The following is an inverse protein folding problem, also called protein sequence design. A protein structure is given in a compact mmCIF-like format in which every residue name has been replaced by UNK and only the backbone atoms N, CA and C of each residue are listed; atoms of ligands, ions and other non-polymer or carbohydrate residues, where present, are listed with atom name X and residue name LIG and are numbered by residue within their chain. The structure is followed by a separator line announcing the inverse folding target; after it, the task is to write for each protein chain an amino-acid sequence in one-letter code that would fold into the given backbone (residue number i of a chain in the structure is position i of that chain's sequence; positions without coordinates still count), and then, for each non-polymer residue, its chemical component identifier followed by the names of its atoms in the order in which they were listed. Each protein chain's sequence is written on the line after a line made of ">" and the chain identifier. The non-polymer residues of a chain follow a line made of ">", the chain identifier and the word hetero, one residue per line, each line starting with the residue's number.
data_IF_067450166809
#
_entry.id   IF_067450166809
#
_cell.length_a   1.000
_cell.length_b   1.000
_cell.length_c   1.000
_cell.angle_alpha   90.00
_cell.angle_beta   90.00
_cell.angle_gamma   90.00
#
_symmetry.space_group_name_H-M   'P 1'
#
loop_
_entity.id
_entity.type
_entity.pdbx_description
1 polymer ?
#
# COMPACT_ATOMS: atom_id res chain seq x y z
N UNK A 1 20.87 -16.30 -12.07
CA UNK A 1 21.41 -15.37 -12.66
C UNK A 1 23.24 -15.48 -12.94
N UNK A 2 23.94 -16.70 -11.95
CA UNK A 2 25.07 -16.80 -12.51
C UNK A 2 25.71 -17.18 -13.86
N UNK A 3 25.29 -17.78 -15.14
CA UNK A 3 25.38 -18.28 -16.32
C UNK A 3 25.19 -17.04 -17.11
N UNK A 4 24.59 -15.64 -17.24
CA UNK A 4 24.37 -14.92 -18.01
C UNK A 4 25.47 -13.91 -17.49
N UNK A 5 26.06 -13.50 -16.10
CA UNK A 5 26.96 -12.78 -15.95
C UNK A 5 28.20 -13.32 -16.06
N UNK A 6 28.59 -14.41 -15.74
CA UNK A 6 29.46 -15.70 -16.43
C UNK A 6 30.13 -15.24 -18.44
N UNK A 7 29.28 -14.84 -18.84
CA UNK A 7 29.17 -14.97 -20.61
C UNK A 7 29.09 -13.39 -20.90
N UNK A 8 29.08 -12.71 -19.64
CA UNK A 8 28.64 -11.02 -19.91
C UNK A 8 27.44 -10.82 -20.68
N UNK A 9 26.36 -11.89 -21.02
CA UNK A 9 25.08 -11.75 -21.76
C UNK A 9 24.00 -11.29 -20.57
N UNK A 10 23.16 -10.11 -21.76
CA UNK A 10 21.72 -9.81 -20.67
C UNK A 10 21.23 -11.48 -20.86
N UNK A 11 20.58 -11.49 -19.77
CA UNK A 11 19.61 -12.91 -19.20
C UNK A 11 18.76 -13.24 -19.95
N UNK A 12 18.19 -11.64 -20.78
CA UNK A 12 16.67 -11.75 -21.49
C UNK A 12 17.39 -12.43 -23.09
N UNK A 13 18.95 -12.36 -23.13
CA UNK A 13 19.00 -13.04 -24.57
C UNK A 13 19.46 -14.38 -24.37
N UNK A 14 19.55 -15.05 -23.53
CA UNK A 14 19.05 -16.24 -23.00
C UNK A 14 17.97 -17.39 -23.11
N UNK A 15 17.15 -16.44 -22.77
CA UNK A 15 15.54 -16.93 -22.71
C UNK A 15 15.26 -16.58 -24.23
N UNK A 16 15.46 -15.93 -24.77
CA UNK A 16 15.49 -15.85 -26.31
C UNK A 16 15.48 -16.74 -27.44
N UNK A 17 16.80 -17.28 -27.04
CA UNK A 17 17.43 -18.51 -27.61
C UNK A 17 17.26 -19.57 -26.94
N UNK A 18 16.20 -19.48 -25.80
CA UNK A 18 15.84 -20.86 -25.57
C UNK A 18 14.55 -21.07 -26.15
N UNK A 19 13.68 -19.91 -26.13
CA UNK A 19 12.28 -19.97 -26.78
C UNK A 19 11.89 -20.01 -28.33
N UNK A 20 13.60 -19.52 -28.79
CA UNK A 20 13.87 -20.11 -30.04
C UNK A 20 14.46 -21.23 -30.66
N UNK A 21 14.31 -21.84 -30.10
CA UNK A 21 15.29 -23.81 -30.00
C UNK A 21 16.72 -23.32 -30.72
N UNK A 22 17.32 -21.92 -30.24
CA UNK A 22 18.51 -22.04 -30.59
C UNK A 22 19.62 -22.92 -29.72
N UNK A 23 18.99 -23.53 -28.43
CA UNK A 23 20.05 -24.39 -27.92
C UNK A 23 18.99 -25.39 -27.12
N UNK A 24 19.71 -26.68 -27.12
CA UNK A 24 19.38 -27.94 -27.23
C UNK A 24 19.12 -28.27 -25.75
N UNK A 25 18.34 -27.40 -25.12
CA UNK A 25 17.92 -26.74 -23.72
C UNK A 25 16.45 -26.56 -23.55
N UNK A 26 15.52 -27.11 -23.09
CA UNK A 26 14.04 -26.75 -22.98
C UNK A 26 13.66 -26.26 -21.94
N UNK A 27 12.62 -25.10 -22.15
CA UNK A 27 12.52 -23.83 -20.98
C UNK A 27 11.95 -24.96 -19.76
N UNK A 28 11.21 -26.07 -20.19
CA UNK A 28 10.78 -27.11 -19.37
C UNK A 28 11.95 -27.96 -18.41
N UNK A 29 13.24 -27.79 -18.85
CA UNK A 29 14.47 -28.33 -18.36
C UNK A 29 14.99 -27.17 -17.06
N UNK A 30 14.39 -25.84 -16.88
CA UNK A 30 14.94 -24.52 -16.43
C UNK A 30 14.06 -24.92 -14.51
N UNK A 31 14.81 -25.10 -13.46
CA UNK A 31 14.69 -25.17 -12.49
C UNK A 31 13.53 -24.69 -12.41
N UNK A 32 13.07 -23.34 -12.13
CA UNK A 32 11.86 -22.27 -11.45
C UNK A 32 10.92 -22.10 -12.45
N UNK A 33 10.92 -23.03 -14.02
CA UNK A 33 10.01 -22.69 -14.85
C UNK A 33 8.83 -23.25 -14.31
N UNK A 34 7.71 -21.88 -14.61
CA UNK A 34 6.91 -22.34 -14.15
C UNK A 34 6.08 -22.13 -12.83
N UNK A 35 7.66 -22.52 -11.67
CA UNK A 35 7.12 -22.09 -10.57
C UNK A 35 7.07 -20.91 -10.03
N UNK A 36 5.78 -20.71 -10.09
CA UNK A 36 4.85 -19.16 -9.41
C UNK A 36 5.21 -19.45 -7.90
N UNK A 37 5.60 -18.48 -7.07
CA UNK A 37 5.90 -18.20 -5.68
C UNK A 37 4.44 -17.92 -4.96
N UNK A 38 3.78 -18.75 -4.38
CA UNK A 38 2.02 -17.90 -4.02
C UNK A 38 2.50 -16.96 -3.08
N UNK A 39 2.27 -16.14 -2.89
CA UNK A 39 1.76 -14.75 -2.16
C UNK A 39 1.23 -15.72 -1.09
N UNK A 40 1.76 -15.11 -0.18
CA UNK A 40 0.30 -15.30 0.89
C UNK A 40 -0.54 -14.43 0.65
N UNK A 41 -2.35 -14.80 0.81
CA UNK A 41 -3.46 -14.18 0.50
C UNK A 41 -3.52 -13.35 1.78
N UNK A 42 -3.42 -11.91 1.30
CA UNK A 42 -4.13 -11.18 2.73
C UNK A 42 -5.08 -11.12 3.51
N UNK A 43 -4.81 -11.98 4.30
CA UNK A 43 -6.39 -11.87 5.37
C UNK A 43 -6.86 -11.02 6.20
N UNK A 44 -5.83 -9.85 5.92
CA UNK A 44 -6.43 -8.59 6.57
C UNK A 44 -8.40 -8.08 6.19
N UNK A 45 -8.06 -8.62 4.67
CA UNK A 45 -9.60 -7.96 4.03
C UNK A 45 -10.85 -8.63 4.83
N UNK A 46 -10.76 -9.38 4.99
CA UNK A 46 -11.77 -10.62 6.24
C UNK A 46 -12.07 -9.93 7.68
N UNK A 47 -11.09 -9.12 7.89
CA UNK A 47 -11.21 -9.05 9.12
C UNK A 47 -11.88 -7.33 9.36
N UNK A 48 -11.45 -6.83 8.38
CA UNK A 48 -11.44 -5.25 7.98
C UNK A 48 -13.50 -4.92 7.54
N UNK A 49 -14.00 -5.98 6.88
CA UNK A 49 -15.17 -6.05 6.56
C UNK A 49 -16.65 -5.96 7.58
N UNK A 50 -16.27 -6.41 8.81
CA UNK A 50 -17.42 -6.37 9.68
C UNK A 50 -17.09 -5.06 11.23
N UNK A 51 -16.10 -4.29 10.57
CA UNK A 51 -15.96 -3.26 12.09
C UNK A 51 -16.66 -2.02 11.67
N UNK A 52 -17.12 -1.69 10.45
CA UNK A 52 -17.78 -0.22 10.14
C UNK A 52 -18.52 -0.30 8.73
N UNK A 53 -19.24 0.74 8.22
CA UNK A 53 -19.67 0.89 7.33
C UNK A 53 -18.86 1.37 6.19
N UNK A 54 -19.13 0.34 4.92
CA UNK A 54 -18.46 0.48 3.98
C UNK A 54 -18.39 1.70 3.10
N UNK A 55 -17.03 2.51 2.87
CA UNK A 55 -17.18 3.51 2.10
C UNK A 55 -18.39 3.83 0.82
N UNK A 56 -18.65 2.67 -0.06
CA UNK A 56 -19.83 2.75 -0.77
C UNK A 56 -20.78 2.75 -0.52
N UNK A 57 -21.02 2.84 1.21
CA UNK A 57 -22.14 3.30 1.55
C UNK A 57 -22.31 4.67 2.20
N UNK A 58 -21.70 5.26 1.60
CA UNK A 58 -21.57 7.34 2.34
C UNK A 58 -22.58 7.59 1.20
N UNK A 59 -23.16 8.78 1.78
CA UNK A 59 -24.56 9.33 1.35
C UNK A 59 -23.47 10.07 -0.31
N UNK A 60 -24.70 9.92 -1.43
CA UNK A 60 -24.12 11.12 -2.62
C UNK A 60 -23.57 12.02 -2.15
N UNK A 61 -23.92 12.74 -1.60
CA UNK A 61 -23.21 14.12 -0.93
C UNK A 61 -22.00 14.34 -0.89
N UNK A 62 -21.39 13.47 0.32
CA UNK A 62 -20.19 13.45 0.03
C UNK A 62 -19.31 13.13 -0.96
N UNK A 63 -19.70 12.26 -2.14
CA UNK A 63 -19.30 12.46 -3.37
C UNK A 63 -18.66 13.86 -3.85
N UNK A 64 -20.09 14.72 -4.11
CA UNK A 64 -19.48 15.68 -4.63
C UNK A 64 -18.55 16.65 -4.08
N UNK A 65 -17.85 16.68 -2.85
CA UNK A 65 -16.93 17.25 -2.04
C UNK A 65 -16.76 18.71 -2.07
N UNK A 66 -18.77 18.86 -2.13
CA UNK A 66 -18.99 20.70 -2.10
C UNK A 66 -18.53 21.33 -0.83
N UNK A 67 -18.38 20.48 0.23
CA UNK A 67 -18.51 21.35 1.32
C UNK A 67 -17.27 21.19 2.51
N UNK A 68 -16.17 22.28 3.15
CA UNK A 68 -15.12 21.73 4.19
C UNK A 68 -15.67 20.83 5.14
N UNK A 69 -15.47 20.25 5.83
CA UNK A 69 -15.16 18.98 6.62
C UNK A 69 -15.73 17.46 6.56
N UNK A 70 -15.90 17.03 5.43
CA UNK A 70 -15.62 15.86 4.47
C UNK A 70 -14.18 15.51 4.57
N UNK A 71 -13.23 14.69 5.69
CA UNK A 71 -12.45 14.45 5.86
C UNK A 71 -11.47 12.93 5.40
N UNK A 72 -10.78 12.37 4.57
CA UNK A 72 -9.65 11.62 4.40
C UNK A 72 -8.64 11.18 5.20
N UNK A 73 -8.90 10.14 6.39
CA UNK A 73 -7.63 9.86 7.41
C UNK A 73 -7.23 8.57 6.76
N UNK A 74 -6.00 8.19 6.43
CA UNK A 74 -4.65 7.88 6.69
C UNK A 74 -3.59 7.56 7.43
N UNK A 75 -2.58 6.30 7.78
CA UNK A 75 -1.50 6.42 8.55
C UNK A 75 -0.50 6.11 7.50
N UNK A 76 0.36 6.50 7.72
CA UNK A 76 1.79 6.65 6.66
C UNK A 76 2.43 5.75 7.54
N UNK A 77 3.43 4.47 7.26
CA UNK A 77 4.10 4.09 8.27
C UNK A 77 5.71 4.31 7.71
N UNK A 78 7.21 5.03 8.28
CA UNK A 78 8.24 4.47 7.95
C UNK A 78 8.21 3.48 8.16
N UNK A 79 9.97 2.90 7.19
CA UNK A 79 10.67 2.13 7.26
C UNK A 79 10.35 1.00 8.18
N UNK A 80 10.29 -0.32 7.52
CA UNK A 80 9.93 -1.42 9.24
C UNK A 80 11.45 -1.76 9.75
N UNK A 81 11.14 -1.84 10.91
CA UNK A 81 12.43 -2.51 11.69
C UNK A 81 12.86 -1.06 12.71
N UNK A 82 13.47 -0.13 12.09
CA UNK A 82 13.56 1.29 12.36
C UNK A 82 13.20 2.01 13.59
N UNK A 83 11.70 2.46 13.18
CA UNK A 83 10.83 3.04 14.12
C UNK A 83 9.45 2.66 14.13
N UNK A 84 8.63 2.71 15.22
CA UNK A 84 7.12 2.48 15.48
C UNK A 84 6.31 3.92 14.51
N UNK A 85 7.16 4.89 14.96
CA UNK A 85 6.49 6.15 14.32
C UNK A 85 5.69 6.16 13.20
N UNK A 86 4.10 7.10 13.36
CA UNK A 86 3.53 6.81 12.25
C UNK A 86 2.94 8.48 11.72
N UNK A 87 3.01 8.91 10.73
CA UNK A 87 2.16 10.50 10.38
C UNK A 87 1.16 9.84 9.94
N UNK A 88 -0.21 10.36 10.87
CA UNK A 88 -1.62 10.36 10.61
C UNK A 88 -1.78 11.57 9.44
N UNK A 89 -2.23 11.39 8.84
CA UNK A 89 -2.65 12.08 8.04
C UNK A 89 -4.29 12.35 7.45
N UNK A 90 -4.67 13.97 7.70
CA UNK A 90 -6.03 13.96 7.90
C UNK A 90 -5.95 15.11 6.36
N UNK A 91 -6.88 14.94 5.57
CA UNK A 91 -7.46 15.29 3.84
C UNK A 91 -8.72 15.95 4.03
N UNK A 92 -9.09 17.29 4.24
CA UNK A 92 -10.21 17.64 3.65
C UNK A 92 -10.35 17.67 2.50
N UNK A 93 -11.61 17.08 2.27
CA UNK A 93 -11.65 16.48 0.10
C UNK A 93 -12.12 17.89 -0.29
N UNK A 94 -12.74 18.69 0.06
CA UNK A 94 -12.74 20.00 -0.60
C UNK A 94 -11.59 20.23 -0.90
N UNK A 95 -11.15 21.24 -0.01
CA UNK A 95 -9.96 22.01 -0.14
C UNK A 95 -8.58 21.58 -0.38
N UNK A 96 -8.54 20.51 -0.06
CA UNK A 96 -7.64 19.52 0.24
C UNK A 96 -5.99 19.69 0.83
N UNK A 97 -6.95 20.47 2.04
CA UNK A 97 -5.64 20.99 2.88
C UNK A 97 -5.69 19.92 4.03
N UNK A 98 -4.22 19.55 4.27
CA UNK A 98 -3.60 18.51 5.12
C UNK A 98 -3.27 18.53 5.92
N UNK A 99 -3.80 18.31 7.01
CA UNK A 99 -3.10 18.04 8.33
C UNK A 99 -2.63 17.32 8.51
N UNK A 100 -1.26 17.10 8.98
CA UNK A 100 -0.48 15.63 9.76
C UNK A 100 0.11 15.98 10.90
N UNK A 101 0.04 14.47 12.08
CA UNK A 101 0.40 14.63 12.99
C UNK A 101 1.41 13.28 13.15
N UNK A 102 2.39 13.42 14.03
CA UNK A 102 3.45 12.77 14.59
C UNK A 102 2.95 12.03 15.35
N UNK A 103 2.75 10.72 14.77
CA UNK A 103 2.36 9.61 16.23
C UNK A 103 3.73 8.72 16.74
N UNK A 104 3.76 8.59 17.84
CA UNK A 104 4.71 7.44 18.54
C UNK A 104 4.74 6.27 18.04
N UNK A 105 3.48 5.76 17.91
CA UNK A 105 3.13 4.15 16.98
C UNK A 105 1.32 4.29 16.36
N UNK A 106 1.47 3.32 16.17
CA UNK A 106 -0.44 2.99 15.72
C UNK A 106 -1.34 2.61 16.62
N UNK A 107 -0.87 2.49 17.75
CA UNK A 107 -2.14 2.60 18.33
C UNK A 107 -3.40 3.27 18.69
N UNK A 108 -4.94 2.21 19.34
CA UNK A 108 -5.86 3.08 19.28
C UNK A 108 -5.60 4.87 19.91
N UNK A 109 -5.04 4.52 21.44
CA UNK A 109 -4.57 5.86 22.24
C UNK A 109 -4.30 6.46 21.37
N UNK A 110 -2.96 6.37 20.60
CA UNK A 110 -2.22 7.63 20.05
C UNK A 110 -3.07 8.50 18.62
N UNK A 111 -3.46 6.95 18.31
CA UNK A 111 -4.47 7.90 17.13
C UNK A 111 -5.37 8.40 17.54
N UNK A 112 -6.17 8.39 18.60
CA UNK A 112 -7.36 8.92 19.25
C UNK A 112 -6.74 10.32 19.79
N UNK A 113 -5.69 10.45 20.12
CA UNK A 113 -4.95 11.31 21.39
C UNK A 113 -4.86 12.67 20.29
N UNK A 114 -4.65 12.42 19.17
CA UNK A 114 -4.20 13.53 17.85
C UNK A 114 -5.93 13.59 17.02
N UNK A 115 -6.70 12.66 17.22
CA UNK A 115 -8.25 13.24 16.48
C UNK A 115 -8.38 14.27 17.76
N UNK A 116 -8.51 14.10 19.06
CA UNK A 116 -8.63 14.87 19.80
C UNK A 116 -8.41 16.45 19.58
N UNK A 117 -7.03 16.38 19.41
CA UNK A 117 -6.37 17.82 19.08
C UNK A 117 -6.42 18.44 18.00
N UNK A 118 -7.03 17.33 16.86
CA UNK A 118 -7.26 17.86 15.59
C UNK A 118 -8.50 18.78 15.92
N UNK A 119 -9.39 17.57 16.24
CA UNK A 119 -10.82 17.84 16.68
C UNK A 119 -11.12 19.44 17.54
N UNK A 120 -10.44 19.71 18.60
CA UNK A 120 -10.04 20.63 19.24
C UNK A 120 -9.91 21.63 18.79
N UNK A 121 -8.78 21.91 17.28
CA UNK A 121 -8.01 23.10 16.57
C UNK A 121 -8.93 23.37 15.42
N UNK A 122 -9.93 22.53 15.17
CA UNK A 122 -10.69 22.44 13.85
C UNK A 122 -11.88 23.05 14.24
N UNK A 123 -11.85 24.46 13.88
CA UNK A 123 -13.03 25.34 13.84
C UNK A 123 -13.75 25.09 12.49
N UNK A 124 -14.47 24.02 12.03
CA UNK A 124 -15.25 23.91 11.39
C UNK A 124 -16.05 24.94 10.90
N UNK A 125 -16.79 25.11 9.60
CA UNK A 125 -17.51 25.64 9.15
C UNK A 125 -18.85 25.82 10.15
#
# INVERSE_FOLDING_TARGET
>A
GMIAHEFKLATKSIYNWLNQGRIGFSLNDLPEYGVRQRRNVDQRSKYNQSLGRSIEQRLMMINQRNRIGDFELDTVVGPRGHSKAVLLTLIDRKSRFLWAYRLKDRTTASVNEALTKFLTTFNGP
#
